data_IF_324383851465
#
_entry.id   IF_324383851465
#
_cell.length_a   1.000
_cell.length_b   1.000
_cell.length_c   1.000
_cell.angle_alpha   90.00
_cell.angle_beta   90.00
_cell.angle_gamma   90.00
#
_symmetry.space_group_name_H-M   'P 1'
#
loop_
_entity.id
_entity.type
_entity.pdbx_description
1 polymer ?
#
# COMPACT_ATOMS: atom_id res chain seq x y z
N UNK A 1 75.14 -43.17 10.89
CA UNK A 1 75.33 -42.20 11.48
C UNK A 1 75.78 -40.79 10.35
N UNK A 2 75.00 -40.24 10.05
CA UNK A 2 75.01 -38.85 9.25
C UNK A 2 75.69 -37.70 9.96
N UNK A 3 76.93 -37.77 9.48
CA UNK A 3 77.57 -36.52 9.89
C UNK A 3 76.86 -35.04 8.86
N UNK A 4 76.25 -34.51 10.37
CA UNK A 4 75.96 -33.38 9.75
C UNK A 4 77.25 -32.30 9.77
N UNK A 5 77.64 -31.88 8.02
CA UNK A 5 78.09 -31.01 7.86
C UNK A 5 78.37 -29.38 8.60
N UNK A 6 78.32 -29.31 10.05
CA UNK A 6 78.25 -27.61 10.78
C UNK A 6 79.03 -27.03 9.56
N UNK A 7 78.57 -25.88 9.09
CA UNK A 7 78.75 -24.65 8.76
C UNK A 7 79.92 -24.04 9.57
N UNK A 8 81.23 -23.91 8.80
CA UNK A 8 82.23 -23.02 9.32
C UNK A 8 82.22 -21.55 9.84
N UNK A 9 81.03 -21.20 9.62
CA UNK A 9 80.54 -20.00 10.09
C UNK A 9 79.41 -20.17 10.70
N UNK A 10 78.70 -20.28 12.03
CA UNK A 10 77.63 -20.07 12.29
C UNK A 10 76.78 -19.28 12.55
N UNK A 11 77.71 -18.34 12.08
CA UNK A 11 76.82 -16.56 12.22
C UNK A 11 76.24 -16.46 10.98
N UNK A 12 76.29 -17.06 9.77
CA UNK A 12 75.91 -17.36 8.34
C UNK A 12 73.96 -17.82 8.89
N UNK A 13 73.97 -18.56 9.43
CA UNK A 13 72.72 -19.85 9.65
C UNK A 13 72.15 -18.80 10.72
N UNK A 14 72.47 -17.91 11.40
CA UNK A 14 71.52 -17.06 12.55
C UNK A 14 71.34 -16.03 11.76
N UNK A 15 72.29 -15.46 10.51
CA UNK A 15 72.21 -13.98 9.85
C UNK A 15 70.62 -14.28 8.79
N UNK A 16 70.76 -15.15 8.57
CA UNK A 16 70.11 -16.37 7.23
C UNK A 16 68.31 -15.77 7.92
N UNK A 17 68.68 -16.87 9.10
CA UNK A 17 67.13 -17.03 10.08
C UNK A 17 66.56 -15.32 10.22
N UNK A 18 67.73 -14.89 10.83
CA UNK A 18 67.29 -12.96 10.77
C UNK A 18 66.21 -12.36 9.97
N UNK A 19 67.10 -12.42 8.33
CA UNK A 19 66.91 -12.41 7.26
C UNK A 19 65.31 -12.88 6.87
N UNK A 20 65.19 -13.88 6.67
CA UNK A 20 63.84 -14.54 6.84
C UNK A 20 63.05 -14.37 7.79
N UNK A 21 63.28 -14.14 8.91
CA UNK A 21 62.14 -13.34 9.65
C UNK A 21 61.73 -12.37 9.21
N UNK A 22 62.61 -10.91 9.14
CA UNK A 22 62.24 -9.66 8.63
C UNK A 22 61.36 -9.61 7.27
N UNK A 23 61.90 -10.89 5.98
CA UNK A 23 60.99 -10.75 4.79
C UNK A 23 59.72 -11.50 5.18
N UNK A 24 59.83 -12.67 6.02
CA UNK A 24 58.39 -13.14 6.26
C UNK A 24 57.27 -12.05 7.45
N UNK A 25 57.78 -11.25 8.07
CA UNK A 25 57.05 -10.35 8.67
C UNK A 25 56.25 -9.12 8.02
N UNK A 26 57.51 -8.67 7.17
CA UNK A 26 57.31 -7.76 6.11
C UNK A 26 55.93 -7.84 5.29
N UNK A 27 56.32 -9.93 4.71
CA UNK A 27 55.01 -10.11 4.04
C UNK A 27 53.80 -10.62 4.58
N UNK A 28 54.07 -10.71 5.67
CA UNK A 28 52.77 -11.03 6.81
C UNK A 28 52.08 -9.08 7.08
N UNK A 29 52.68 -8.51 6.77
CA UNK A 29 52.45 -6.74 7.25
C UNK A 29 51.82 -6.74 5.63
N UNK A 30 52.32 -7.01 4.69
CA UNK A 30 51.16 -6.77 3.47
C UNK A 30 50.06 -7.50 3.46
N UNK A 31 50.41 -8.85 3.67
CA UNK A 31 48.70 -9.61 3.61
C UNK A 31 47.77 -9.33 4.47
N UNK A 32 48.17 -8.75 5.83
CA UNK A 32 46.90 -7.70 7.09
C UNK A 32 46.75 -6.92 6.63
N UNK A 33 47.26 -6.15 5.42
CA UNK A 33 47.53 -4.33 4.90
C UNK A 33 45.80 -5.04 3.99
N UNK A 34 46.31 -6.16 2.88
CA UNK A 34 45.15 -6.26 2.17
C UNK A 34 44.30 -6.93 2.67
N UNK A 35 43.95 -8.07 4.03
CA UNK A 35 43.61 -8.28 4.65
C UNK A 35 42.49 -7.41 5.29
N UNK A 36 42.87 -6.24 5.53
CA UNK A 36 42.34 -4.82 6.35
C UNK A 36 41.76 -4.11 4.84
N UNK A 37 41.72 -3.85 3.96
CA UNK A 37 40.87 -3.27 2.99
C UNK A 37 40.30 -4.28 2.14
N UNK A 38 40.37 -5.43 2.26
CA UNK A 38 38.98 -6.15 1.92
C UNK A 38 38.14 -6.27 2.94
N UNK A 39 38.60 -6.38 4.27
CA UNK A 39 37.43 -6.42 5.39
C UNK A 39 36.61 -4.50 5.32
N UNK A 40 37.53 -3.18 5.40
CA UNK A 40 36.94 -1.71 4.90
C UNK A 40 35.86 -1.99 3.86
N UNK A 41 36.03 -2.67 2.29
CA UNK A 41 35.93 -2.89 1.68
C UNK A 41 34.34 -4.34 1.55
N UNK A 42 34.31 -5.13 2.20
CA UNK A 42 33.40 -5.70 2.26
C UNK A 42 32.42 -4.82 3.32
N UNK A 43 32.81 -4.09 4.61
CA UNK A 43 31.88 -3.37 5.69
C UNK A 43 31.15 -2.10 4.59
N UNK A 44 32.02 -1.33 3.81
CA UNK A 44 31.46 -0.61 3.26
C UNK A 44 30.09 -1.23 2.13
N UNK A 45 30.10 -2.65 1.46
CA UNK A 45 29.34 -2.88 1.02
C UNK A 45 28.12 -3.57 1.71
N UNK A 46 28.25 -3.70 2.78
CA UNK A 46 27.48 -4.23 3.74
C UNK A 46 27.16 -3.06 4.51
N UNK A 47 27.30 -2.03 4.96
CA UNK A 47 26.88 -0.83 4.97
C UNK A 47 25.69 0.03 4.00
N UNK A 48 26.05 -0.59 2.99
CA UNK A 48 25.38 0.44 2.00
C UNK A 48 24.05 -1.14 1.30
N UNK A 49 24.29 -1.81 1.86
CA UNK A 49 23.45 -3.10 1.82
C UNK A 49 21.72 -2.58 2.78
N UNK A 50 22.51 -2.56 4.40
CA UNK A 50 22.11 -2.37 5.11
C UNK A 50 21.07 -1.23 4.92
N UNK A 51 21.72 0.17 4.68
CA UNK A 51 20.76 1.35 4.39
C UNK A 51 19.39 0.72 2.98
N UNK A 52 20.06 0.46 2.01
CA UNK A 52 18.79 0.19 0.89
C UNK A 52 18.08 -0.86 1.75
N UNK A 53 18.31 -1.50 2.29
CA UNK A 53 17.39 -2.49 3.26
C UNK A 53 16.48 -1.77 4.32
N UNK A 54 17.21 -0.85 4.85
CA UNK A 54 16.37 -0.03 5.84
C UNK A 54 15.71 1.14 5.58
N UNK A 55 15.86 1.11 3.90
CA UNK A 55 14.71 1.95 3.40
C UNK A 55 13.44 1.58 2.50
N UNK A 56 13.27 0.25 2.73
CA UNK A 56 12.44 -0.22 2.50
C UNK A 56 11.18 -0.22 2.81
N UNK A 57 10.23 0.51 1.71
CA UNK A 57 9.22 0.68 2.56
C UNK A 57 7.99 -0.30 2.54
N UNK A 58 7.63 -0.50 4.11
CA UNK A 58 6.99 -1.63 4.50
C UNK A 58 5.68 -0.74 5.02
N UNK A 59 5.20 -0.08 4.45
CA UNK A 59 3.81 1.03 5.15
C UNK A 59 2.85 0.11 4.11
N UNK A 60 1.69 0.44 5.52
CA UNK A 60 0.21 -0.50 4.43
C UNK A 60 -0.29 0.00 3.09
N UNK A 61 -0.18 -1.13 2.01
CA UNK A 61 -0.43 -0.83 0.34
C UNK A 61 -2.07 -0.24 0.64
N UNK A 62 -2.80 -0.45 1.40
CA UNK A 62 -4.22 -0.15 1.34
C UNK A 62 -4.42 1.00 2.04
N UNK A 63 -3.63 1.68 2.70
CA UNK A 63 -3.80 3.02 3.91
C UNK A 63 -4.59 3.81 3.14
N UNK A 64 -4.35 4.15 1.61
CA UNK A 64 -5.27 5.20 1.24
C UNK A 64 -6.37 4.77 0.61
N UNK A 65 -6.83 3.74 0.55
CA UNK A 65 -8.02 3.02 -0.16
C UNK A 65 -9.52 3.93 0.28
N UNK A 66 -10.24 4.12 -0.49
CA UNK A 66 -11.15 4.75 -0.24
C UNK A 66 -12.27 3.97 -0.79
N UNK A 67 -13.62 4.17 -0.22
CA UNK A 67 -15.14 3.38 -0.56
C UNK A 67 -15.30 4.40 -2.09
N UNK A 68 -15.16 3.69 -3.15
CA UNK A 68 -15.89 4.22 -4.55
C UNK A 68 -17.41 4.56 -4.76
N UNK A 69 -18.49 3.94 -3.60
CA UNK A 69 -19.46 3.97 -3.63
C UNK A 69 -20.13 5.24 -2.49
N UNK A 70 -18.69 5.81 -1.62
CA UNK A 70 -19.11 7.16 -0.89
C UNK A 70 -19.76 8.12 -1.83
N UNK A 71 -20.90 8.73 -1.19
CA UNK A 71 -21.36 9.96 -1.94
C UNK A 71 -21.85 10.01 -3.23
N UNK A 72 -22.66 8.10 -3.53
CA UNK A 72 -23.59 8.22 -4.93
C UNK A 72 -24.68 9.09 -4.55
N UNK A 73 -25.13 10.07 -5.53
CA UNK A 73 -25.83 10.45 -6.00
C UNK A 73 -27.41 9.63 -5.85
N UNK A 74 -28.51 9.98 -5.57
CA UNK A 74 -30.25 9.27 -5.84
C UNK A 74 -30.71 9.78 -6.99
N UNK A 75 -30.42 9.61 -7.92
CA UNK A 75 -30.71 9.99 -9.56
C UNK A 75 -32.25 9.95 -9.32
N UNK A 76 -33.13 9.14 -8.30
CA UNK A 76 -34.48 8.96 -8.46
C UNK A 76 -35.26 9.87 -7.84
N UNK A 77 -34.39 11.04 -7.02
CA UNK A 77 -35.04 11.59 -5.84
C UNK A 77 -35.33 12.94 -7.20
N UNK A 78 -35.07 13.55 -7.85
CA UNK A 78 -34.93 14.38 -8.91
C UNK A 78 -36.58 14.15 -10.23
N UNK A 79 -36.80 12.82 -9.47
CA UNK A 79 -37.74 12.42 -10.54
C UNK A 79 -39.46 13.42 -10.06
N UNK A 80 -39.55 14.14 -11.00
CA UNK A 80 -40.83 15.29 -11.19
C UNK A 80 -42.41 14.56 -12.08
N UNK A 81 -43.42 15.04 -11.01
CA UNK A 81 -44.56 14.00 -12.01
C UNK A 81 -44.70 14.57 -13.17
N UNK A 82 -45.25 13.69 -14.04
CA UNK A 82 -45.78 14.08 -15.45
C UNK A 82 -47.03 15.20 -15.26
N UNK A 83 -47.05 16.49 -15.49
CA UNK A 83 -48.13 16.87 -15.70
C UNK A 83 -48.77 17.40 -16.79
N UNK A 84 -48.04 16.87 -18.06
CA UNK A 84 -48.87 17.08 -19.34
C UNK A 84 -50.01 15.77 -19.85
N UNK A 85 -50.15 14.96 -19.08
CA UNK A 85 -51.43 14.07 -19.15
C UNK A 85 -52.42 14.84 -18.25
N UNK A 86 -52.19 15.61 -16.97
CA UNK A 86 -53.19 16.19 -16.16
C UNK A 86 -53.69 17.66 -16.97
N UNK A 87 -52.74 18.09 -18.02
CA UNK A 87 -52.93 19.53 -19.10
C UNK A 87 -53.44 19.47 -20.07
N UNK A 88 -53.29 18.04 -20.38
CA UNK A 88 -54.03 17.58 -21.86
C UNK A 88 -55.52 17.57 -21.38
N UNK A 89 -56.03 16.67 -20.47
CA UNK A 89 -57.24 16.60 -19.87
C UNK A 89 -58.32 17.63 -19.51
N UNK A 90 -57.01 18.30 -18.74
CA UNK A 90 -57.91 20.00 -18.50
C UNK A 90 -58.15 20.82 -19.73
N UNK A 91 -57.77 20.66 -20.95
CA UNK A 91 -57.51 21.28 -21.86
C UNK A 91 -58.71 20.74 -22.60
N UNK A 92 -58.86 19.40 -22.99
CA UNK A 92 -60.24 18.28 -23.13
C UNK A 92 -61.42 18.92 -23.01
N UNK A 93 -61.19 18.88 -21.57
CA UNK A 93 -62.45 18.94 -20.98
C UNK A 93 -62.96 20.26 -21.40
N UNK A 94 -62.37 21.79 -21.16
CA UNK A 94 -62.76 22.81 -21.29
C UNK A 94 -63.04 23.02 -23.07
N UNK A 95 -62.54 22.40 -24.07
CA UNK A 95 -62.72 22.28 -25.12
C UNK A 95 -63.96 21.95 -25.45
N UNK A 96 -64.52 20.73 -24.78
CA UNK A 96 -65.43 19.77 -24.85
C UNK A 96 -67.04 21.23 -23.81
N UNK A 97 -66.29 21.40 -23.07
CA UNK A 97 -67.53 22.53 -22.61
C UNK A 97 -67.41 23.91 -23.27
N UNK A 98 -66.71 24.40 -24.50
CA UNK A 98 -66.91 25.25 -24.84
C UNK A 98 -67.61 24.75 -26.15
N UNK A 99 -67.63 23.96 -26.56
CA UNK A 99 -68.58 23.34 -27.41
C UNK A 99 -70.00 23.40 -27.29
N UNK A 100 -70.02 21.97 -26.20
CA UNK A 100 -71.01 22.06 -25.40
C UNK A 100 -71.98 23.34 -25.20
N UNK A 101 -71.08 24.59 -24.46
CA UNK A 101 -71.76 25.32 -24.41
C UNK A 101 -72.28 26.48 -26.12
N UNK A 102 -71.73 26.44 -27.05
CA UNK A 102 -71.64 26.69 -28.35
C UNK A 102 -72.92 26.09 -28.78
N UNK A 103 -72.87 25.25 -28.66
CA UNK A 103 -74.28 24.02 -29.33
C UNK A 103 -75.15 24.51 -28.93
N UNK A 104 -75.19 24.87 -27.07
CA UNK A 104 -76.66 25.55 -26.79
C UNK A 104 -77.35 26.49 -26.65
N UNK A 105 -76.41 27.29 -27.06
CA UNK A 105 -76.84 29.03 -27.42
C UNK A 105 -77.58 29.17 -28.15
N UNK A 106 -78.11 28.07 -29.56
CA UNK A 106 -78.71 27.92 -30.48
C UNK A 106 -79.44 27.05 -30.20
N UNK A 107 -79.96 26.04 -29.37
CA UNK A 107 -80.98 25.36 -29.01
C UNK A 107 -81.95 25.32 -27.61
N UNK A 108 -81.69 26.24 -26.49
CA UNK A 108 -82.43 25.84 -25.54
C UNK A 108 -83.06 27.31 -24.64
N UNK A 109 -84.29 27.03 -24.47
CA UNK A 109 -85.18 27.61 -23.70
C UNK A 109 -84.58 27.72 -22.26
N UNK A 110 -84.45 28.87 -21.43
CA UNK A 110 -83.69 29.14 -20.11
C UNK A 110 -83.60 28.36 -19.23
N UNK A 111 -84.57 26.88 -18.93
CA UNK A 111 -84.84 25.73 -18.20
C UNK A 111 -83.79 24.68 -18.36
N UNK A 112 -83.44 24.82 -19.59
CA UNK A 112 -82.27 23.55 -19.85
C UNK A 112 -80.86 23.53 -19.84
N UNK A 113 -80.29 24.84 -19.64
CA UNK A 113 -78.93 25.04 -18.79
C UNK A 113 -78.65 25.29 -17.59
N UNK A 114 -79.36 25.28 -16.73
CA UNK A 114 -78.70 25.08 -15.08
C UNK A 114 -78.89 24.04 -14.95
N UNK A 115 -79.87 22.74 -15.88
CA UNK A 115 -79.53 21.27 -15.47
C UNK A 115 -78.15 20.67 -16.24
N UNK A 116 -78.01 21.46 -17.42
CA UNK A 116 -76.58 21.27 -17.76
C UNK A 116 -75.31 21.78 -17.38
N UNK A 117 -75.59 23.02 -16.74
CA UNK A 117 -74.76 23.75 -16.37
C UNK A 117 -73.92 22.69 -14.70
N UNK A 118 -74.88 22.00 -14.19
CA UNK A 118 -74.58 21.11 -12.98
C UNK A 118 -73.67 20.10 -13.47
N UNK A 119 -74.35 19.21 -14.58
CA UNK A 119 -73.93 18.04 -15.17
C UNK A 119 -72.51 18.33 -15.48
N UNK A 120 -72.26 19.77 -16.40
CA UNK A 120 -70.86 19.82 -16.46
C UNK A 120 -70.12 20.18 -15.39
N UNK A 121 -70.29 20.85 -14.85
CA UNK A 121 -70.09 21.12 -13.02
C UNK A 121 -69.13 19.67 -12.56
N UNK A 122 -70.30 19.11 -12.35
CA UNK A 122 -69.97 17.60 -11.98
C UNK A 122 -68.67 16.55 -12.63
N UNK A 123 -68.69 16.56 -14.27
CA UNK A 123 -67.89 15.89 -14.49
C UNK A 123 -66.58 16.48 -14.98
N UNK A 124 -66.91 18.32 -14.87
CA UNK A 124 -65.54 19.04 -14.44
C UNK A 124 -64.94 17.72 -12.83
N UNK A 125 -65.50 17.80 -12.20
CA UNK A 125 -65.23 17.87 -10.79
C UNK A 125 -64.40 16.15 -10.72
N UNK A 126 -65.43 15.27 -11.41
CA UNK A 126 -65.03 14.06 -11.72
C UNK A 126 -63.50 13.89 -12.21
N UNK A 127 -63.86 14.83 -13.21
CA UNK A 127 -61.97 14.44 -14.53
C UNK A 127 -60.84 15.17 -13.43
N UNK A 128 -60.92 16.20 -12.67
CA UNK A 128 -60.30 16.86 -11.62
C UNK A 128 -59.88 15.91 -10.57
N UNK A 129 -60.96 15.19 -10.31
CA UNK A 129 -60.34 13.87 -9.08
C UNK A 129 -59.42 12.77 -9.68
N UNK A 130 -60.11 12.22 -10.78
CA UNK A 130 -58.99 11.27 -11.59
C UNK A 130 -57.73 11.89 -12.07
N UNK A 131 -57.67 13.15 -12.54
CA UNK A 131 -56.07 13.92 -12.66
C UNK A 131 -55.38 14.24 -11.05
N UNK A 132 -56.05 14.60 -10.54
CA UNK A 132 -55.05 14.49 -8.96
C UNK A 132 -54.81 12.96 -8.51
N UNK A 133 -55.80 12.43 -8.77
CA UNK A 133 -55.50 10.74 -8.41
C UNK A 133 -54.81 9.89 -9.15
N UNK A 134 -54.01 10.20 -10.37
CA UNK A 134 -53.24 9.81 -11.10
C UNK A 134 -51.65 10.66 -11.12
N UNK A 135 -51.51 11.65 -10.77
CA UNK A 135 -50.37 12.67 -10.00
C UNK A 135 -50.20 11.83 -9.00
N UNK A 136 -51.38 11.76 -8.24
CA UNK A 136 -50.88 10.98 -6.73
C UNK A 136 -50.23 9.82 -6.88
N UNK A 137 -50.50 9.07 -7.94
CA UNK A 137 -50.52 7.42 -7.87
C UNK A 137 -48.56 7.69 -8.65
N UNK A 138 -48.58 8.58 -9.68
CA UNK A 138 -47.17 8.91 -9.84
C UNK A 138 -45.86 9.77 -8.86
N UNK A 139 -46.80 10.12 -8.25
CA UNK A 139 -45.75 10.75 -6.66
C UNK A 139 -45.69 9.85 -5.75
N UNK A 140 -46.68 8.63 -5.66
CA UNK A 140 -45.80 8.03 -4.79
C UNK A 140 -45.41 6.61 -5.44
N UNK A 141 -45.22 6.57 -6.80
CA UNK A 141 -44.40 5.69 -7.37
C UNK A 141 -42.88 5.81 -7.56
N UNK A 142 -42.74 7.34 -7.98
CA UNK A 142 -41.21 8.04 -7.47
C UNK A 142 -40.74 8.00 -6.57
N UNK A 143 -42.02 8.16 -5.57
CA UNK A 143 -41.22 8.36 -3.60
C UNK A 143 -40.83 7.03 -3.50
N UNK A 144 -41.71 6.04 -4.27
CA UNK A 144 -41.55 4.65 -3.59
C UNK A 144 -39.70 4.00 -4.22
N UNK A 145 -39.60 4.89 -5.56
CA UNK A 145 -38.44 4.34 -6.32
C UNK A 145 -37.33 4.97 -5.68
N UNK A 146 -37.33 6.80 -5.27
CA UNK A 146 -36.46 6.76 -4.48
C UNK A 146 -36.01 6.27 -3.59
N UNK A 147 -37.18 5.81 -2.59
CA UNK A 147 -36.81 4.96 -1.32
C UNK A 147 -36.11 3.92 -1.56
N UNK A 148 -36.34 2.85 -2.71
CA UNK A 148 -35.61 1.77 -2.80
C UNK A 148 -34.16 2.17 -2.90
N UNK A 149 -33.82 2.99 -4.18
CA UNK A 149 -32.55 3.34 -4.73
C UNK A 149 -31.93 3.42 -3.95
N UNK A 150 -32.14 4.66 -2.55
CA UNK A 150 -31.38 5.13 -1.43
C UNK A 150 -30.83 4.04 -0.55
N UNK A 151 -32.40 3.09 -0.30
CA UNK A 151 -31.88 1.86 0.31
C UNK A 151 -30.99 0.64 -0.46
N UNK A 152 -30.82 1.07 -1.62
CA UNK A 152 -29.43 0.18 -2.30
C UNK A 152 -28.38 1.30 -2.47
N UNK A 153 -28.43 2.05 -2.28
CA UNK A 153 -27.30 2.91 -2.26
C UNK A 153 -26.56 2.94 -0.97
N UNK A 154 -27.21 3.23 0.24
CA UNK A 154 -27.19 2.88 1.44
C UNK A 154 -26.45 1.64 1.66
N UNK A 155 -26.86 0.27 1.06
CA UNK A 155 -26.30 -1.00 1.20
C UNK A 155 -24.81 -1.19 0.36
N UNK A 156 -25.12 -0.71 -0.51
CA UNK A 156 -23.54 -0.30 -1.28
C UNK A 156 -22.26 0.15 -0.94
N UNK A 157 -22.93 1.56 -0.17
CA UNK A 157 -22.06 2.47 0.65
C UNK A 157 -21.40 1.74 1.84
N UNK A 158 -22.08 1.09 2.42
CA UNK A 158 -21.95 0.11 3.84
C UNK A 158 -21.20 -0.84 3.32
N UNK A 159 -21.48 -1.58 2.43
CA UNK A 159 -20.63 -2.87 2.23
C UNK A 159 -18.86 -2.82 1.38
N UNK A 160 -19.07 -1.11 0.40
CA UNK A 160 -17.45 -0.88 0.36
C UNK A 160 -17.04 -0.33 1.16
N UNK A 161 -17.59 0.72 2.53
CA UNK A 161 -16.69 0.78 3.39
C UNK A 161 -16.00 -0.45 4.20
N UNK A 162 -17.04 -1.42 4.43
CA UNK A 162 -16.49 -3.21 5.00
C UNK A 162 -15.64 -3.75 4.43
N UNK A 163 -15.86 -3.39 3.20
CA UNK A 163 -14.46 -3.84 1.95
C UNK A 163 -13.17 -3.00 2.19
N UNK A 164 -13.59 -1.68 2.29
CA UNK A 164 -12.23 -0.70 2.46
C UNK A 164 -11.60 -1.31 4.30
N UNK A 165 -12.41 -1.51 4.80
CA UNK A 165 -12.02 -1.72 6.13
C UNK A 165 -11.05 -3.38 6.05
N UNK A 166 -11.85 -4.22 5.51
CA UNK A 166 -11.06 -5.42 5.60
C UNK A 166 -9.99 -5.74 4.76
N UNK A 167 -9.86 -4.38 3.76
CA UNK A 167 -8.57 -4.76 2.69
C UNK A 167 -7.46 -3.93 3.62
N UNK A 168 -7.55 -2.45 4.44
CA UNK A 168 -6.62 -2.03 4.93
C UNK A 168 -6.07 -2.71 6.57
N UNK A 169 -7.44 -3.50 6.91
CA UNK A 169 -6.97 -4.63 7.81
C UNK A 169 -5.68 -5.36 7.20
N UNK A 170 -6.23 -6.04 6.10
CA UNK A 170 -5.71 -7.23 5.59
C UNK A 170 -3.74 -6.43 5.46
N UNK A 171 -3.89 -4.98 4.78
CA UNK A 171 -2.71 -4.57 4.63
C UNK A 171 -2.14 -4.12 5.71
N UNK A 172 -2.54 -3.97 6.90
CA UNK A 172 -1.78 -4.01 7.92
C UNK A 172 -1.08 -5.43 8.67
N UNK A 173 -1.67 -6.44 8.79
CA UNK A 173 -0.94 -7.13 8.18
C UNK A 173 -0.43 -7.95 8.18
N UNK A 174 -0.13 -7.64 6.73
CA UNK A 174 1.25 -7.69 5.66
C UNK A 174 1.68 -6.58 5.74
N UNK A 175 2.15 -5.87 6.29
CA UNK A 175 2.80 -4.35 6.59
C UNK A 175 3.63 -4.83 7.67
N UNK A 176 3.12 -5.51 8.59
CA UNK A 176 3.57 -6.13 10.10
C UNK A 176 4.32 -7.30 9.78
N UNK A 177 4.04 -8.18 8.97
CA UNK A 177 4.94 -9.05 8.38
C UNK A 177 6.33 -8.62 7.93
N UNK A 178 6.31 -7.74 6.50
CA UNK A 178 6.95 -7.43 5.73
C UNK A 178 8.33 -6.58 7.20
N UNK A 179 7.53 -5.65 8.05
CA UNK A 179 8.82 -5.04 8.77
C UNK A 179 8.99 -6.20 10.11
N UNK A 180 8.61 -7.21 10.43
CA UNK A 180 9.40 -8.14 11.34
C UNK A 180 10.54 -9.14 10.42
N UNK A 181 10.24 -9.61 9.00
CA UNK A 181 11.28 -10.00 8.67
C UNK A 181 11.97 -8.93 7.69
N UNK A 182 12.04 -7.63 7.93
CA UNK A 182 13.16 -6.51 7.58
C UNK A 182 14.04 -6.67 8.90
N UNK A 183 13.48 -6.48 10.31
CA UNK A 183 13.91 -6.65 11.41
C UNK A 183 14.81 -7.79 11.42
N UNK A 184 14.30 -8.71 11.23
CA UNK A 184 15.06 -10.33 11.24
C UNK A 184 15.99 -10.40 10.19
N UNK A 185 16.03 -10.05 9.27
CA UNK A 185 17.28 -10.31 8.12
C UNK A 185 18.18 -8.85 8.77
N UNK A 186 17.82 -7.62 9.15
CA UNK A 186 19.11 -6.87 9.52
C UNK A 186 19.49 -7.31 10.82
N UNK A 187 18.84 -7.90 11.87
CA UNK A 187 19.32 -9.18 12.58
C UNK A 187 20.59 -9.71 12.30
N UNK A 188 20.31 -10.70 11.68
CA UNK A 188 21.38 -11.64 11.00
C UNK A 188 22.07 -10.88 9.95
N UNK A 189 21.71 -9.83 9.74
CA UNK A 189 23.09 -9.20 8.86
C UNK A 189 24.16 -8.49 10.25
N UNK A 190 23.86 -8.00 11.09
CA UNK A 190 24.28 -7.59 12.16
C UNK A 190 24.85 -8.45 12.65
N UNK A 191 24.39 -9.74 13.24
CA UNK A 191 25.61 -11.19 13.98
C UNK A 191 26.55 -11.24 12.91
N UNK A 192 26.29 -12.22 11.63
CA UNK A 192 27.04 -12.02 10.88
C UNK A 192 28.02 -11.31 10.57
N UNK A 193 27.85 -10.08 10.38
CA UNK A 193 29.22 -8.94 10.72
C UNK A 193 29.82 -8.99 11.94
N UNK A 194 29.40 -9.48 12.85
CA UNK A 194 30.17 -9.72 14.77
C UNK A 194 31.02 -10.66 13.93
N UNK A 195 30.08 -11.75 13.47
CA UNK A 195 31.00 -12.95 13.29
C UNK A 195 32.40 -12.97 12.30
N UNK A 196 31.84 -12.45 11.57
CA UNK A 196 32.71 -12.13 10.73
C UNK A 196 34.27 -11.32 10.85
N UNK A 197 33.87 -9.92 12.27
CA UNK A 197 35.07 -9.28 12.56
C UNK A 197 35.81 -10.38 13.58
N UNK A 198 35.20 -10.94 14.20
CA UNK A 198 35.26 -11.70 15.34
C UNK A 198 36.61 -12.86 14.77
N UNK A 199 36.20 -13.27 13.54
CA UNK A 199 37.06 -13.81 12.82
C UNK A 199 37.95 -13.62 12.16
N UNK A 200 38.33 -12.32 11.78
CA UNK A 200 39.38 -11.37 10.91
C UNK A 200 40.51 -11.00 12.44
N UNK A 201 39.78 -10.45 13.79
CA UNK A 201 40.60 -10.39 14.76
C UNK A 201 41.21 -11.66 15.62
N UNK A 202 40.78 -12.61 14.91
CA UNK A 202 41.37 -13.76 15.73
C UNK A 202 42.63 -14.35 14.83
N UNK A 203 42.79 -14.00 13.08
CA UNK A 203 43.68 -14.27 12.47
C UNK A 203 44.43 -13.57 12.33
N UNK A 204 44.48 -12.28 12.83
CA UNK A 204 45.23 -11.26 12.94
C UNK A 204 45.61 -11.15 13.94
N UNK A 205 45.58 -11.76 15.03
CA UNK A 205 46.27 -11.68 16.32
C UNK A 205 46.84 -13.30 16.08
N UNK A 206 46.70 -14.47 15.79
CA UNK A 206 47.49 -15.52 15.28
C UNK A 206 48.27 -15.92 14.46
N UNK A 207 48.51 -14.49 13.53
CA UNK A 207 49.03 -14.35 12.29
C UNK A 207 50.58 -13.22 13.34
N UNK A 208 50.16 -12.12 14.06
CA UNK A 208 51.11 -11.60 14.96
C UNK A 208 51.80 -12.05 15.97
N UNK A 209 51.54 -13.43 16.48
CA UNK A 209 51.79 -14.00 17.52
C UNK A 209 53.37 -15.50 16.83
N UNK A 210 52.50 -15.49 15.23
CA UNK A 210 53.22 -16.35 14.72
C UNK A 210 54.46 -15.55 14.46
N UNK A 211 54.49 -14.52 13.72
CA UNK A 211 55.40 -13.29 13.31
C UNK A 211 56.56 -13.18 14.14
N UNK A 212 55.71 -12.94 15.76
CA UNK A 212 56.40 -12.76 17.05
C UNK A 212 57.49 -13.60 16.79
N UNK A 213 57.03 -15.20 16.92
CA UNK A 213 57.56 -16.04 17.66
C UNK A 213 58.77 -16.78 16.36
N UNK A 214 58.23 -16.42 15.36
CA UNK A 214 59.40 -16.25 14.24
C UNK A 214 60.61 -15.56 14.52
N UNK A 215 60.45 -14.24 15.01
CA UNK A 215 61.57 -13.71 15.47
C UNK A 215 62.43 -13.56 16.56
N UNK A 216 61.62 -14.34 17.71
CA UNK A 216 62.17 -14.30 18.73
C UNK A 216 63.18 -15.74 18.72
N UNK A 217 62.73 -16.66 18.07
CA UNK A 217 63.48 -17.83 17.80
C UNK A 217 64.65 -17.88 16.45
N UNK A 218 64.53 -16.55 15.71
CA UNK A 218 65.99 -15.95 15.27
C UNK A 218 67.06 -14.87 15.89
N UNK A 219 66.67 -15.26 17.38
CA UNK A 219 67.34 -14.30 17.96
C UNK A 219 67.74 -15.00 18.96
N UNK A 220 66.90 -15.99 19.31
CA UNK A 220 67.80 -17.11 20.21
C UNK A 220 68.75 -17.79 19.53
N UNK A 221 68.68 -18.20 17.92
CA UNK A 221 69.72 -19.03 17.46
C UNK A 221 70.86 -17.72 17.28
N UNK A 222 70.97 -16.45 17.03
CA UNK A 222 71.78 -15.30 17.36
C UNK A 222 72.42 -15.78 18.87
N UNK A 223 71.82 -15.50 20.04
CA UNK A 223 72.80 -15.80 21.03
C UNK A 223 73.32 -17.21 21.49
N UNK A 224 72.56 -18.09 20.76
CA UNK A 224 73.41 -19.54 20.81
C UNK A 224 74.77 -19.78 20.23
N UNK A 225 74.97 -18.55 19.26
CA UNK A 225 76.44 -19.16 18.09
C UNK A 225 77.02 -18.05 18.67
N UNK A 226 77.32 -17.59 19.80
CA UNK A 226 78.42 -16.56 20.33
C UNK A 226 78.76 -17.04 21.49
N UNK A 227 77.88 -18.38 22.09
CA UNK A 227 78.77 -18.96 23.49
C UNK A 227 79.21 -20.28 22.75
#
# INVERSE_FOLDING_TARGET
>A
MANKKQSPFPWVGAAINLVGGIVNYSQANKEAKKAEDRYNTAMDEFNQMKDVYSSVDTSNPFENITNQFAGMENTMEDLTVNQQQADFQAQQFQQSQANIMSGLRGAAGGSGIAALAQTLARQGQLASQQSAASIGQQEAANQKAAMQQEANLQMKERCGAQQVQQQIAQGQQFAQQQEMQKQQTLMNLAGDQMQFAQQQQANADARKSEALSGMIGGVGDLAGSFF
#
